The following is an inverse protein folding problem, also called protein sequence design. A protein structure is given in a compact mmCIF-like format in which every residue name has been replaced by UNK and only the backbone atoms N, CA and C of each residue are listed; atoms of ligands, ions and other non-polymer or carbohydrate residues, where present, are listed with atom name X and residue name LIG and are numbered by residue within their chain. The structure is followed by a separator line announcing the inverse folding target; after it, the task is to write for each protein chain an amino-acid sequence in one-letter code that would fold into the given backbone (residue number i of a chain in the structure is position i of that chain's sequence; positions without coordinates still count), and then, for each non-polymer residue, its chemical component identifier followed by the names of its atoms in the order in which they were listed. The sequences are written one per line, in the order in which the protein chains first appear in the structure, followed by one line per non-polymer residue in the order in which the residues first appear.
data_IF_472457499869
#
_entry.id   IF_472457499869
#
_cell.length_a   1.000
_cell.length_b   1.000
_cell.length_c   1.000
_cell.angle_alpha   90.00
_cell.angle_beta   90.00
_cell.angle_gamma   90.00
#
_symmetry.space_group_name_H-M   'P 1'
#
loop_
_entity.id
_entity.type
_entity.pdbx_description
1 polymer ?
#
# COMPACT_ATOMS: atom_id res chain seq x y z
N UNK A 1 -15.42 7.74 -19.09
CA UNK A 1 -14.93 5.88 -19.24
C UNK A 1 -15.95 5.89 -17.13
N UNK A 2 -16.38 4.92 -17.09
CA UNK A 2 -16.88 4.66 -15.99
C UNK A 2 -15.66 3.94 -14.93
N UNK A 3 -15.73 4.25 -13.70
CA UNK A 3 -14.81 4.07 -12.71
C UNK A 3 -15.00 2.61 -12.42
N UNK A 4 -13.78 1.45 -12.49
CA UNK A 4 -13.91 0.22 -12.58
C UNK A 4 -14.97 0.00 -10.83
N UNK A 5 -16.06 -1.04 -10.96
CA UNK A 5 -16.27 -1.13 -9.69
C UNK A 5 -15.58 -1.49 -8.81
N UNK A 6 -13.89 -2.15 -8.66
CA UNK A 6 -13.59 -2.23 -7.42
C UNK A 6 -12.87 -1.16 -7.45
N UNK A 7 -12.43 -0.20 -7.69
CA UNK A 7 -12.34 1.15 -7.26
C UNK A 7 -13.21 2.24 -6.66
N UNK A 8 -14.62 1.55 -6.94
CA UNK A 8 -15.35 2.08 -6.34
C UNK A 8 -15.56 1.90 -5.20
N UNK A 9 -15.61 0.33 -4.98
CA UNK A 9 -15.75 -0.26 -3.67
C UNK A 9 -14.64 -0.32 -3.06
N UNK A 10 -13.40 0.61 -3.14
CA UNK A 10 -12.16 0.25 -2.46
C UNK A 10 -12.46 1.24 -1.02
N UNK A 11 -12.01 0.48 0.13
CA UNK A 11 -12.56 0.93 1.76
C UNK A 11 -11.62 2.15 1.44
N UNK A 12 -12.77 2.78 2.14
CA UNK A 12 -12.35 4.25 2.71
C UNK A 12 -12.01 4.43 4.75
N UNK A 13 -12.30 3.48 5.03
CA UNK A 13 -11.67 3.07 6.65
C UNK A 13 -11.46 2.09 6.34
N UNK A 14 -10.79 1.64 7.89
CA UNK A 14 -10.48 0.25 8.66
C UNK A 14 -11.68 -0.63 9.05
N UNK A 15 -12.75 0.23 9.03
CA UNK A 15 -13.87 -0.76 9.16
C UNK A 15 -14.31 -1.44 8.06
N UNK A 16 -14.49 -1.36 6.90
CA UNK A 16 -14.68 -1.69 5.72
C UNK A 16 -13.73 -2.40 5.30
N UNK A 17 -12.63 -2.41 5.15
CA UNK A 17 -11.29 -3.30 5.32
C UNK A 17 -11.46 -4.70 5.66
N UNK A 18 -11.51 -5.63 4.44
CA UNK A 18 -11.42 -6.96 4.94
C UNK A 18 -10.71 -7.80 4.78
N UNK A 19 -10.55 -8.76 5.82
CA UNK A 19 -9.01 -9.45 5.52
C UNK A 19 -8.18 -9.11 6.31
N UNK A 20 -7.03 -9.65 6.33
CA UNK A 20 -5.56 -9.44 6.97
C UNK A 20 -5.76 -8.64 8.38
N UNK A 21 -6.43 -9.50 9.22
CA UNK A 21 -6.54 -8.63 10.96
C UNK A 21 -5.39 -8.84 11.30
N UNK A 22 -4.84 -9.63 11.14
CA UNK A 22 -3.08 -9.57 11.76
C UNK A 22 -2.33 -8.75 11.59
N UNK A 23 -2.73 -7.63 10.69
CA UNK A 23 -1.89 -6.46 10.03
C UNK A 23 -2.77 -5.52 10.79
N UNK A 24 -4.19 -5.34 9.89
CA UNK A 24 -4.63 -3.93 10.20
C UNK A 24 -6.48 -4.32 10.78
N UNK A 25 -6.50 -5.37 11.95
CA UNK A 25 -7.53 -5.59 12.15
C UNK A 25 -7.07 -4.48 14.18
N UNK A 26 -8.10 -4.70 14.97
CA UNK A 26 -8.05 -3.95 15.80
C UNK A 26 -6.48 -3.50 17.13
N UNK A 27 -5.86 -5.17 17.18
CA UNK A 27 -5.11 -5.77 17.46
C UNK A 27 -3.76 -6.04 16.50
N UNK A 28 -3.96 -5.49 15.26
CA UNK A 28 -3.25 -5.68 14.32
C UNK A 28 -1.69 -4.85 14.14
N UNK A 29 -0.17 -5.44 14.11
CA UNK A 29 0.83 -4.88 14.15
C UNK A 29 0.75 -3.39 13.58
N UNK A 30 0.35 -2.87 12.20
CA UNK A 30 0.17 -1.79 11.39
C UNK A 30 -0.81 -1.03 12.06
N UNK A 31 -2.03 -1.52 12.83
CA UNK A 31 -2.33 -0.59 13.66
C UNK A 31 -1.97 0.13 14.71
N UNK A 32 -1.23 -0.88 15.75
CA UNK A 32 -0.61 -0.26 16.71
C UNK A 32 1.05 0.38 16.46
N UNK A 33 1.49 0.60 15.38
CA UNK A 33 2.00 1.37 14.71
C UNK A 33 1.79 2.80 14.44
N UNK A 34 0.04 2.64 13.86
CA UNK A 34 -0.52 4.13 13.33
C UNK A 34 -0.76 4.48 15.00
N UNK A 35 -1.12 4.22 15.74
CA UNK A 35 -1.69 4.49 17.31
C UNK A 35 -0.09 5.43 17.96
N UNK A 36 1.08 4.95 17.24
CA UNK A 36 2.31 5.57 17.84
C UNK A 36 2.91 6.67 17.11
N UNK A 37 2.23 7.13 16.54
CA UNK A 37 1.92 8.21 15.25
C UNK A 37 3.88 7.74 14.45
N UNK A 38 4.36 6.88 14.31
CA UNK A 38 6.01 6.33 14.21
C UNK A 38 5.59 4.86 13.17
N UNK A 39 5.92 4.92 11.71
CA UNK A 39 5.38 4.43 10.83
C UNK A 39 6.87 4.10 10.52
N UNK A 40 7.58 3.26 10.73
CA UNK A 40 8.70 2.93 9.28
C UNK A 40 8.45 2.55 8.27
N UNK A 41 9.74 2.38 7.35
CA UNK A 41 9.25 2.02 5.91
C UNK A 41 8.92 0.40 5.85
N UNK A 42 7.68 0.44 5.12
CA UNK A 42 7.29 -0.99 5.19
C UNK A 42 7.58 -1.61 3.53
N UNK A 43 7.36 -3.04 3.55
CA UNK A 43 7.16 -3.69 2.54
C UNK A 43 5.82 -4.57 2.79
N UNK A 44 4.97 -4.60 1.73
CA UNK A 44 3.64 -5.28 1.76
C UNK A 44 3.84 -6.42 0.64
N UNK A 45 4.52 -7.44 1.77
CA UNK A 45 4.54 -8.69 0.44
C UNK A 45 3.13 -9.99 0.39
N UNK A 46 2.25 -10.28 -0.83
CA UNK A 46 1.37 -11.13 -0.51
C UNK A 46 1.02 -11.46 -2.35
N UNK A 47 -0.12 -12.07 -2.12
CA UNK A 47 -0.38 -12.52 -3.05
C UNK A 47 -1.41 -11.08 -4.25
N UNK A 48 -1.68 -10.98 -5.71
CA UNK A 48 -2.74 -9.96 -5.93
C UNK A 48 -3.96 -9.76 -5.38
N UNK A 49 -4.49 -8.53 -5.19
CA UNK A 49 -5.82 -8.61 -4.41
C UNK A 49 -6.03 -8.92 -3.22
N UNK A 50 -4.58 -8.64 -2.39
CA UNK A 50 -5.00 -8.69 -1.08
C UNK A 50 -5.23 -7.44 -0.49
N UNK A 51 -5.22 -6.36 -0.63
CA UNK A 51 -5.59 -5.38 -0.35
C UNK A 51 -3.99 -4.03 -0.09
N UNK A 52 -3.37 -4.28 -0.83
CA UNK A 52 -1.97 -3.77 -0.40
C UNK A 52 -2.09 -2.47 -0.85
N UNK A 53 -2.38 -1.85 -1.62
CA UNK A 53 -2.49 -0.44 -1.90
C UNK A 53 -3.66 -0.05 -1.01
N UNK A 54 -4.70 -0.11 -1.04
CA UNK A 54 -5.67 -0.06 0.11
C UNK A 54 -5.02 0.25 1.24
N UNK A 55 -3.95 -0.47 2.25
CA UNK A 55 -3.59 -0.20 3.27
C UNK A 55 -3.00 0.61 3.51
N UNK A 56 -1.62 1.02 2.22
CA UNK A 56 -1.34 2.28 1.47
C UNK A 56 -1.76 3.45 2.01
N UNK A 57 -3.13 3.55 1.16
CA UNK A 57 -3.65 4.41 0.95
C UNK A 57 -4.47 4.91 2.35
N UNK A 58 -5.26 3.72 3.42
CA UNK A 58 -5.48 3.93 4.40
C UNK A 58 -4.65 4.36 5.61
N UNK A 59 -3.40 4.10 5.41
CA UNK A 59 -2.06 4.42 5.99
C UNK A 59 -1.95 6.27 6.18
N UNK A 60 -2.11 6.42 4.86
CA UNK A 60 -1.77 7.87 5.00
C UNK A 60 -2.67 9.09 4.85
N UNK A 61 -4.15 8.44 4.83
CA UNK A 61 -5.05 9.22 5.04
C UNK A 61 -5.38 8.87 6.94
N UNK A 62 -4.85 8.06 7.73
CA UNK A 62 -5.00 8.16 9.47
C UNK A 62 -4.33 9.15 9.52
N UNK A 63 -2.86 9.19 9.05
CA UNK A 63 -1.15 10.32 9.45
C UNK A 63 -1.97 11.44 8.94
N UNK A 64 -2.71 11.33 7.96
CA UNK A 64 -2.57 13.01 7.40
C UNK A 64 -1.26 13.31 6.71
N UNK A 65 -0.79 13.19 6.35
CA UNK A 65 0.60 13.36 5.15
C UNK A 65 0.53 13.12 4.09
N UNK A 66 1.29 13.84 3.33
CA UNK A 66 0.99 13.69 1.27
C UNK A 66 1.41 11.96 0.66
N UNK A 67 0.11 11.67 0.14
CA UNK A 67 0.66 10.02 -0.17
C UNK A 67 1.54 10.41 -1.97
N UNK A 68 2.19 10.16 -1.96
CA UNK A 68 2.93 9.68 -3.79
C UNK A 68 2.57 8.66 -3.90
N UNK A 69 1.82 8.07 -4.92
CA UNK A 69 1.87 6.69 -5.79
C UNK A 69 2.50 6.57 -7.16
N UNK A 70 3.76 5.50 -7.13
CA UNK A 70 4.33 4.98 -8.41
C UNK A 70 3.91 3.99 -8.46
N UNK A 71 4.05 3.06 -9.91
CA UNK A 71 4.17 1.60 -10.44
C UNK A 71 5.53 1.36 -10.88
N UNK A 72 6.10 0.20 -10.33
CA UNK A 72 7.39 0.63 -10.71
C UNK A 72 7.27 -0.41 -12.42
N UNK A 73 6.39 -0.30 -12.77
CA UNK A 73 6.48 -1.33 -14.09
C UNK A 73 6.66 0.10 -15.43
N UNK A 74 5.90 1.08 -14.67
CA UNK A 74 5.87 2.39 -16.13
C UNK A 74 6.92 3.73 -15.48
N UNK A 75 7.25 3.62 -14.09
CA UNK A 75 8.42 4.55 -13.44
C UNK A 75 9.73 4.42 -13.54
N UNK A 76 10.44 5.95 -13.93
CA UNK A 76 11.98 5.69 -13.53
C UNK A 76 12.48 6.39 -12.99
N UNK A 77 13.41 6.52 -12.91
CA UNK A 77 14.83 7.45 -11.73
C UNK A 77 14.12 8.45 -11.75
N UNK A 78 13.81 9.71 -12.93
CA UNK A 78 13.34 10.69 -12.72
C UNK A 78 11.68 11.02 -12.09
N UNK A 79 11.37 10.04 -12.48
CA UNK A 79 9.64 10.28 -11.49
C UNK A 79 10.29 9.46 -9.98
N UNK A 80 11.10 8.77 -9.58
CA UNK A 80 11.52 9.01 -7.77
C UNK A 80 12.00 10.26 -7.68
N UNK A 81 13.00 11.28 -8.54
CA UNK A 81 13.54 12.21 -8.35
C UNK A 81 12.26 13.45 -8.11
N UNK A 82 11.57 13.18 -8.90
CA UNK A 82 10.56 14.27 -8.86
C UNK A 82 9.72 14.42 -7.54
N UNK A 83 9.41 13.14 -7.44
CA UNK A 83 8.58 12.69 -5.98
C UNK A 83 9.60 13.14 -4.75
N UNK A 84 10.73 12.72 -4.68
CA UNK A 84 11.63 13.15 -3.25
C UNK A 84 11.72 14.42 -3.37
N UNK A 85 11.56 15.02 -4.30
CA UNK A 85 11.80 16.89 -4.01
C UNK A 85 10.39 17.58 -4.24
N UNK A 86 9.51 16.77 -4.30
CA UNK A 86 8.04 17.30 -3.74
C UNK A 86 7.91 17.07 -2.39
N UNK A 87 8.52 16.02 -1.95
CA UNK A 87 8.35 15.26 -0.73
C UNK A 87 8.70 16.56 0.40
N UNK A 88 10.13 16.87 0.00
CA UNK A 88 11.22 17.53 0.70
C UNK A 88 10.31 18.66 1.74
N UNK A 89 9.41 19.71 1.46
CA UNK A 89 8.55 20.57 2.24
C UNK A 89 7.98 19.81 3.08
N UNK A 90 8.05 18.90 3.03
CA UNK A 90 6.85 18.04 4.11
C UNK A 90 8.03 17.49 5.67
N UNK A 91 7.19 17.45 6.48
CA UNK A 91 8.30 16.77 7.54
C UNK A 91 8.16 15.16 7.52
N UNK A 92 6.84 14.69 6.72
CA UNK A 92 6.70 13.63 6.65
C UNK A 92 6.05 12.88 5.05
N UNK A 93 6.51 12.13 4.44
CA UNK A 93 5.39 12.23 2.89
C UNK A 93 5.90 10.41 3.04
N UNK A 94 4.65 9.95 2.52
CA UNK A 94 4.25 8.22 2.25
C UNK A 94 4.38 8.41 0.50
N UNK A 95 5.93 7.66 0.01
CA UNK A 95 5.78 6.90 -0.92
C UNK A 95 5.50 5.36 -0.61
N UNK A 96 3.98 5.18 -2.12
CA UNK A 96 3.84 3.78 -1.96
C UNK A 96 4.34 3.83 -3.44
N UNK A 97 5.13 2.41 -3.75
CA UNK A 97 5.86 2.08 -4.82
C UNK A 97 5.06 0.50 -5.34
N UNK A 98 3.94 0.06 -5.95
CA UNK A 98 3.91 -1.08 -6.93
C UNK A 98 4.35 -1.62 -7.72
N UNK A 99 4.70 -2.65 -7.23
CA UNK A 99 5.32 -3.95 -8.29
C UNK A 99 7.12 -3.68 -8.04
N UNK A 100 7.40 -3.51 -6.07
CA UNK A 100 8.73 -2.95 -5.64
C UNK A 100 9.80 -3.82 -7.08
N UNK A 101 9.70 -4.88 -6.56
CA UNK A 101 10.62 -5.71 -7.11
C UNK A 101 10.30 -6.08 -9.17
N UNK A 102 10.15 -5.11 -9.33
CA UNK A 102 10.81 -4.77 -11.09
C UNK A 102 11.13 -3.38 -11.15
N UNK A 103 11.58 -2.77 -10.00
CA UNK A 103 12.58 -1.54 -10.05
C UNK A 103 14.06 -2.41 -10.26
N UNK A 104 14.91 -2.12 -10.93
CA UNK A 104 16.81 -2.41 -11.55
C UNK A 104 16.88 -1.84 -9.71
N UNK A 105 18.37 -2.72 -10.07
CA UNK A 105 18.82 -2.43 -8.54
C UNK A 105 19.42 -0.88 -8.32
N UNK A 106 19.56 -0.17 -9.47
CA UNK A 106 20.01 1.35 -9.57
C UNK A 106 18.69 2.36 -9.17
N UNK A 107 17.54 1.62 -9.59
CA UNK A 107 16.56 2.58 -9.30
C UNK A 107 16.14 2.45 -7.58
N UNK A 108 16.36 1.05 -7.23
CA UNK A 108 15.98 0.97 -5.22
C UNK A 108 17.08 1.94 -5.17
N UNK A 109 18.48 1.83 -5.39
CA UNK A 109 19.44 2.55 -4.56
C UNK A 109 19.16 4.22 -4.71
N UNK A 110 18.05 4.48 -5.47
CA UNK A 110 17.80 5.97 -6.08
C UNK A 110 16.95 6.30 -5.07
N UNK A 111 16.06 5.50 -4.08
CA UNK A 111 15.01 5.26 -2.94
C UNK A 111 15.61 5.44 -1.48
N UNK A 112 17.35 5.01 -1.47
CA UNK A 112 17.98 4.44 -0.57
C UNK A 112 17.84 5.47 0.16
N UNK A 113 18.84 6.70 -0.07
CA UNK A 113 18.95 8.00 0.10
C UNK A 113 17.79 8.58 1.18
N UNK A 114 16.78 8.61 0.13
CA UNK A 114 15.66 9.57 0.83
C UNK A 114 14.83 8.77 1.86
N UNK A 115 14.84 7.36 2.01
CA UNK A 115 14.42 6.13 3.33
C UNK A 115 15.11 6.61 4.55
N UNK A 116 16.03 6.31 4.29
CA UNK A 116 17.55 6.94 5.00
C UNK A 116 17.39 8.08 5.79
N UNK A 117 17.08 9.41 4.78
CA UNK A 117 16.80 10.61 5.29
C UNK A 117 15.73 10.75 6.22
N UNK A 118 14.98 9.79 5.94
CA UNK A 118 13.19 10.36 6.17
C UNK A 118 12.86 11.36 5.52
N UNK A 119 13.03 11.55 4.32
CA UNK A 119 12.54 12.57 3.57
C UNK A 119 10.90 11.79 3.18
N UNK A 120 11.19 10.74 2.80
CA UNK A 120 10.02 9.89 2.68
C UNK A 120 9.99 8.30 3.09
N UNK A 121 8.52 8.07 3.99
CA UNK A 121 8.69 6.95 4.43
C UNK A 121 7.84 6.06 2.99
N UNK A 122 8.74 4.78 3.11
CA UNK A 122 8.52 4.04 1.93
C UNK A 122 7.28 3.14 2.47
N UNK A 123 6.51 2.81 1.66
CA UNK A 123 5.34 1.67 1.59
C UNK A 123 5.91 0.60 0.30
N UNK A 124 6.21 -0.01 0.63
CA UNK A 124 6.74 -1.45 -1.10
C UNK A 124 5.74 -2.34 -1.10
N UNK A 125 5.27 -2.47 -2.09
CA UNK A 125 4.30 -3.64 -2.10
C UNK A 125 4.69 -4.65 -3.92
N UNK A 126 4.83 -6.02 -3.20
CA UNK A 126 5.38 -6.93 -3.90
C UNK A 126 4.55 -8.19 -3.90
N UNK A 127 4.41 -8.76 -5.04
CA UNK A 127 4.12 -10.35 -5.00
C UNK A 127 5.26 -11.19 -5.09
N UNK A 128 6.07 -10.57 -4.91
CA UNK A 128 7.53 -11.89 -5.03
C UNK A 128 7.98 -11.64 -3.55
N UNK A 129 9.01 -12.66 -3.71
CA UNK A 129 9.61 -12.85 -2.11
C UNK A 129 11.16 -11.15 -1.93
N UNK A 130 10.27 -10.72 -1.17
CA UNK A 130 11.34 -9.27 -0.67
C UNK A 130 12.78 -9.52 -0.86
N UNK A 131 13.14 -10.72 0.05
CA UNK A 131 14.72 -11.22 -0.17
C UNK A 131 15.58 -11.31 -1.33
N UNK A 132 15.08 -11.82 -2.12
CA UNK A 132 15.69 -11.90 -3.38
C UNK A 132 15.87 -10.45 -4.42
N UNK A 133 14.34 -9.88 -3.96
CA UNK A 133 14.10 -8.78 -5.14
C UNK A 133 14.45 -7.82 -4.67
N UNK A 134 14.51 -7.04 -3.71
CA UNK A 134 14.63 -5.97 -2.76
C UNK A 134 16.12 -5.74 -1.97
N UNK A 135 17.15 -5.14 -2.63
CA UNK A 135 18.32 -4.74 -2.45
C UNK A 135 18.56 -4.85 -0.77
N UNK A 136 19.53 -5.84 -0.18
CA UNK A 136 19.66 -5.62 1.32
C UNK A 136 19.85 -4.11 1.92
N UNK A 137 20.74 -3.26 1.31
CA UNK A 137 20.96 -1.90 2.59
C UNK A 137 19.26 -1.24 2.72
N UNK A 138 18.35 -1.68 1.29
CA UNK A 138 17.08 -1.16 1.04
C UNK A 138 16.01 -2.12 2.14
N UNK A 139 16.38 -3.23 2.22
CA UNK A 139 15.14 -4.62 2.91
C UNK A 139 15.46 -3.96 3.96
N UNK A 140 16.89 -3.77 4.67
CA UNK A 140 17.20 -3.69 6.02
C UNK A 140 16.92 -2.44 7.15
N UNK A 141 16.22 -1.45 6.06
CA UNK A 141 15.65 -0.63 6.55
C UNK A 141 13.91 -0.51 6.44
N UNK A 142 13.56 -1.44 6.38
CA UNK A 142 11.60 -2.03 5.85
C UNK A 142 11.87 -3.00 6.64
N UNK A 143 10.22 -3.13 7.58
CA UNK A 143 9.66 -3.98 7.75
C UNK A 143 9.19 -4.91 7.00
N UNK A 144 9.15 -5.56 6.65
CA UNK A 144 8.40 -6.92 6.04
C UNK A 144 7.05 -7.79 6.96
N UNK A 145 6.02 -7.63 6.01
CA UNK A 145 4.53 -7.93 6.33
C UNK A 145 4.10 -8.69 5.32
N UNK A 146 3.40 -9.87 5.11
CA UNK A 146 3.22 -11.20 4.71
C UNK A 146 1.60 -10.70 4.44
N UNK A 147 0.87 -10.45 3.48
CA UNK A 147 -0.57 -10.18 3.49
C UNK A 147 -0.87 -12.01 2.95
N UNK A 148 -1.94 -12.48 3.51
CA UNK A 148 -2.53 -14.00 3.19
C UNK A 148 -3.76 -13.82 2.11
N UNK A 149 -3.63 -14.69 1.55
CA UNK A 149 -4.83 -14.70 0.87
C UNK A 149 -6.05 -14.71 1.48
N UNK A 150 -7.27 -13.81 0.69
CA UNK A 150 -8.72 -13.85 1.52
C UNK A 150 -9.28 -15.50 1.22
N UNK A 151 -9.99 -15.66 2.94
CA UNK A 151 -10.48 -16.40 2.53
C UNK A 151 -12.19 -16.53 2.12
N UNK A 152 -13.21 -17.77 1.92
CA UNK A 152 -13.99 -17.70 1.39
C UNK A 152 -15.03 -17.03 2.12
N UNK A 153 -15.00 -16.47 3.86
CA UNK A 153 -15.34 -15.73 4.46
C UNK A 153 -15.63 -14.14 3.79
N UNK A 154 -14.05 -13.62 3.63
CA UNK A 154 -13.43 -12.88 3.18
C UNK A 154 -14.64 -12.28 1.82
N UNK A 155 -14.14 -13.11 0.90
CA UNK A 155 -15.19 -13.05 -0.33
C UNK A 155 -16.22 -13.14 -0.24
N UNK A 156 -16.96 -13.73 0.47
CA UNK A 156 -18.27 -13.31 0.51
C UNK A 156 -18.81 -12.07 1.29
N UNK A 157 -18.34 -11.33 1.93
CA UNK A 157 -18.16 -10.10 2.64
C UNK A 157 -18.06 -9.05 1.09
N UNK A 158 -17.24 -9.33 0.53
CA UNK A 158 -16.88 -8.12 -0.79
C UNK A 158 -17.99 -8.52 -1.84
N UNK A 159 -18.51 -9.66 -2.02
CA UNK A 159 -19.39 -9.90 -2.78
C UNK A 159 -20.76 -9.44 -2.48
N UNK A 160 -21.39 -9.57 -0.66
CA UNK A 160 -22.34 -8.83 -0.82
C UNK A 160 -22.30 -7.37 -0.30
N UNK A 161 -20.93 -6.60 -0.74
CA UNK A 161 -20.64 -5.26 -0.44
C UNK A 161 -21.02 -5.09 -2.03
N UNK A 162 -20.34 -5.50 -2.95
CA UNK A 162 -21.11 -5.31 -4.61
C UNK A 162 -22.20 -5.60 -4.63
N UNK A 163 -22.90 -5.80 -4.17
CA UNK A 163 -24.90 -6.59 -4.38
C UNK A 163 -25.14 -5.58 -3.95
N UNK A 164 -24.99 -5.01 -2.49
CA UNK A 164 -25.65 -3.83 -1.48
C UNK A 164 -25.29 -2.66 -2.34
N UNK A 165 -24.14 -2.12 -3.40
CA UNK A 165 -23.94 -0.94 -4.04
C UNK A 165 -24.60 -1.08 -5.28
N UNK A 166 -24.83 -2.22 -5.81
CA UNK A 166 -26.12 -2.08 -6.89
C UNK A 166 -27.03 -1.93 -6.98
N UNK A 167 -27.48 -2.41 -5.77
CA UNK A 167 -29.33 -2.21 -5.19
C UNK A 167 -29.37 -1.01 -4.75
N UNK A 168 -28.44 -0.42 -4.01
CA UNK A 168 -28.43 1.13 -3.96
C UNK A 168 -28.19 2.00 -5.16
N UNK A 169 -27.87 1.86 -6.22
CA UNK A 169 -27.82 2.22 -7.52
C UNK A 169 -29.08 2.03 -8.57
N UNK A 170 -30.18 1.45 -7.73
CA UNK A 170 -31.74 0.34 -8.62
C UNK A 170 -31.20 -0.03 -10.07
N UNK A 171 -30.03 -0.87 -9.98
CA UNK A 171 -29.16 -1.35 -10.69
C UNK A 171 -29.65 -2.86 -10.72
N UNK A 172 -30.39 -3.36 -11.98
CA UNK A 172 -30.98 -5.32 -11.46
C UNK A 172 -29.71 -5.93 -11.86
N UNK A 173 -29.30 -7.00 -11.14
CA UNK A 173 -28.50 -8.36 -10.94
C UNK A 173 -29.00 -9.47 -11.81
N UNK A 174 -29.21 -9.06 -13.17
CA UNK A 174 -29.69 -10.30 -13.77
C UNK A 174 -28.81 -11.63 -14.14
#
# INVERSE_FOLDING_TARGET
MSIPLAEQLRPTNWEEFVGQEHLVGKNGVIRKLLSSKTLPSIILWGPPGTGKTTIAGLIADELQVPFFKLNAIDAGVKDIRSIIQKAQPYKTAILFLDEIHRFSKSQQDSLLHAVEKGTITLIGATTENPSFEIISPLLSRCQVYVLKPLDISDLEKLLQRAIDFYLSKNISLD
#
